data_IF_583584073551
#
_entry.id   IF_583584073551
#
_cell.length_a   1.000
_cell.length_b   1.000
_cell.length_c   1.000
_cell.angle_alpha   90.00
_cell.angle_beta   90.00
_cell.angle_gamma   90.00
#
_symmetry.space_group_name_H-M   'P 1'
#
loop_
_entity.id
_entity.type
_entity.pdbx_description
1 polymer ?
#
# COMPACT_ATOMS: atom_id res chain seq x y z
N UNK A 1 21.54 -8.52 32.96
CA UNK A 1 20.52 -8.23 31.88
C UNK A 1 20.64 -7.97 30.34
N UNK A 2 21.58 -6.77 29.68
CA UNK A 2 22.24 -6.48 28.58
C UNK A 2 22.53 -7.65 27.06
N UNK A 3 22.97 -8.79 27.77
CA UNK A 3 23.14 -10.02 26.60
C UNK A 3 22.03 -10.79 25.92
N UNK A 4 21.23 -10.60 26.49
CA UNK A 4 19.99 -10.70 25.99
C UNK A 4 18.85 -10.28 24.91
N UNK A 5 18.85 -9.08 25.04
CA UNK A 5 18.51 -8.03 24.40
C UNK A 5 19.64 -7.81 22.97
N UNK A 6 20.88 -7.99 22.90
CA UNK A 6 21.84 -7.57 22.27
C UNK A 6 21.76 -8.97 20.83
N UNK A 7 21.18 -10.64 21.37
CA UNK A 7 21.03 -11.27 21.43
C UNK A 7 19.66 -11.79 20.42
N UNK A 8 18.74 -10.39 20.80
CA UNK A 8 17.68 -10.49 19.98
C UNK A 8 17.80 -10.04 18.64
N UNK A 9 18.69 -8.96 18.50
CA UNK A 9 18.77 -8.04 17.36
C UNK A 9 19.73 -8.39 16.83
N UNK A 10 20.39 -9.29 16.68
CA UNK A 10 21.40 -10.04 16.01
C UNK A 10 20.82 -11.12 15.08
N UNK A 11 19.76 -12.01 16.04
CA UNK A 11 19.22 -12.64 15.51
C UNK A 11 17.99 -12.32 14.38
N UNK A 12 17.68 -11.26 15.06
CA UNK A 12 15.87 -10.54 13.88
C UNK A 12 17.05 -10.13 12.60
N UNK A 13 18.19 -9.35 12.60
CA UNK A 13 19.00 -8.76 11.22
C UNK A 13 19.59 -10.13 10.68
N UNK A 14 19.89 -11.44 11.08
CA UNK A 14 20.43 -12.13 10.34
C UNK A 14 19.16 -13.12 9.22
N UNK A 15 17.90 -13.04 9.62
CA UNK A 15 16.55 -13.48 9.13
C UNK A 15 16.31 -12.67 8.05
N UNK A 16 16.69 -11.10 8.36
CA UNK A 16 16.14 -10.55 7.03
C UNK A 16 17.24 -10.69 5.85
N UNK A 17 18.68 -10.84 6.15
CA UNK A 17 19.97 -10.88 5.13
C UNK A 17 19.29 -12.30 4.21
N UNK A 18 19.32 -13.00 4.19
CA UNK A 18 18.86 -14.18 3.06
C UNK A 18 17.61 -13.78 2.68
N UNK A 19 16.74 -13.03 3.42
CA UNK A 19 15.26 -12.70 1.95
C UNK A 19 15.98 -11.53 0.98
N UNK A 20 16.50 -10.46 1.55
CA UNK A 20 16.63 -9.65 1.18
C UNK A 20 17.97 -9.79 -0.11
N UNK A 21 18.74 -10.65 0.40
CA UNK A 21 19.90 -11.61 -0.65
C UNK A 21 19.05 -12.27 -1.49
N UNK A 22 18.12 -12.67 -1.23
CA UNK A 22 17.57 -13.50 -2.62
C UNK A 22 16.74 -12.25 -3.59
N UNK A 23 16.01 -11.58 -2.95
CA UNK A 23 14.91 -10.36 -3.37
C UNK A 23 15.97 -9.70 -4.16
N UNK A 24 17.43 -9.23 -4.01
CA UNK A 24 18.28 -8.70 -4.48
C UNK A 24 19.00 -9.43 -5.98
N UNK A 25 19.13 -10.98 -5.78
CA UNK A 25 19.32 -11.70 -6.53
C UNK A 25 18.21 -11.77 -7.68
N UNK A 26 16.97 -11.70 -7.27
CA UNK A 26 15.74 -11.92 -8.51
C UNK A 26 15.63 -10.12 -9.07
N UNK A 27 16.08 -8.99 -8.51
CA UNK A 27 16.16 -8.11 -8.96
C UNK A 27 17.66 -7.66 -10.24
N UNK A 28 18.61 -8.45 -9.64
CA UNK A 28 19.54 -8.39 -10.54
C UNK A 28 19.12 -9.49 -11.92
N UNK A 29 18.78 -10.41 -11.67
CA UNK A 29 18.88 -10.91 -12.51
C UNK A 29 17.56 -10.80 -13.78
N UNK A 30 16.58 -9.95 -13.40
CA UNK A 30 15.92 -9.10 -13.79
C UNK A 30 16.50 -8.41 -14.72
N UNK A 31 16.99 -8.04 -14.36
CA UNK A 31 18.00 -6.06 -15.06
C UNK A 31 18.87 -6.82 -16.09
N UNK A 32 19.30 -7.92 -16.04
CA UNK A 32 20.52 -8.73 -16.39
C UNK A 32 19.25 -9.16 -18.07
N UNK A 33 18.30 -9.68 -17.62
CA UNK A 33 17.18 -10.80 -18.71
C UNK A 33 16.48 -8.91 -19.43
N UNK A 34 16.31 -7.82 -18.78
CA UNK A 34 15.91 -6.48 -19.72
C UNK A 34 17.02 -6.50 -20.33
N UNK A 35 18.14 -6.42 -19.95
CA UNK A 35 19.59 -5.88 -20.87
C UNK A 35 19.26 -6.76 -22.23
N UNK A 36 19.41 -7.72 -21.63
CA UNK A 36 19.40 -8.82 -22.77
C UNK A 36 18.76 -8.91 -23.63
N UNK A 37 17.68 -8.42 -23.56
CA UNK A 37 16.29 -8.06 -24.27
C UNK A 37 16.24 -6.64 -25.37
N UNK A 38 16.78 -5.79 -24.40
CA UNK A 38 17.12 -4.45 -24.88
C UNK A 38 19.03 -4.97 -26.42
N UNK A 39 19.32 -5.58 -26.11
CA UNK A 39 20.45 -5.70 -27.23
C UNK A 39 19.85 -6.22 -28.44
N UNK A 40 18.53 -6.86 -28.21
CA UNK A 40 17.89 -7.41 -29.61
C UNK A 40 17.15 -6.95 -30.53
N UNK A 41 16.68 -5.40 -29.77
CA UNK A 41 15.56 -4.11 -30.27
C UNK A 41 15.41 -3.16 -30.17
N UNK A 42 15.90 -2.02 -30.73
CA UNK A 42 15.80 -0.61 -30.38
C UNK A 42 14.21 0.20 -29.78
N UNK A 43 13.28 -1.02 -30.56
CA UNK A 43 11.92 -0.25 -30.16
C UNK A 43 11.47 -0.77 -28.96
N UNK A 44 11.84 -1.97 -28.26
CA UNK A 44 10.85 -2.44 -27.06
C UNK A 44 11.59 -2.04 -25.35
N UNK A 45 12.53 -1.62 -25.27
CA UNK A 45 14.00 -1.19 -24.57
C UNK A 45 12.87 0.07 -23.45
N UNK A 46 12.65 1.31 -24.06
CA UNK A 46 11.98 2.21 -23.68
C UNK A 46 10.91 1.85 -22.53
N UNK A 47 9.78 0.73 -23.35
CA UNK A 47 8.56 0.33 -22.75
C UNK A 47 8.46 -0.35 -21.93
N UNK A 48 9.95 -1.63 -22.08
CA UNK A 48 9.49 -2.14 -20.67
C UNK A 48 9.73 -1.82 -19.69
N UNK A 49 11.03 -0.98 -19.90
CA UNK A 49 11.89 -0.63 -18.26
C UNK A 49 10.79 0.90 -17.83
N UNK A 50 10.43 1.20 -18.80
CA UNK A 50 9.15 2.44 -17.87
C UNK A 50 7.84 1.44 -17.20
N UNK A 51 7.32 0.33 -17.76
CA UNK A 51 6.42 -0.27 -17.67
C UNK A 51 6.63 -0.72 -15.68
N UNK A 52 8.20 -1.22 -15.76
CA UNK A 52 8.38 -2.09 -14.30
C UNK A 52 8.71 -0.65 -13.36
N UNK A 53 9.33 0.36 -13.70
CA UNK A 53 9.01 1.51 -12.68
C UNK A 53 8.04 1.74 -12.14
N UNK A 54 6.78 1.73 -13.24
CA UNK A 54 5.77 1.99 -13.05
C UNK A 54 4.96 0.81 -11.83
N UNK A 55 5.44 -0.20 -12.07
CA UNK A 55 4.85 -1.51 -11.52
C UNK A 55 5.65 -1.30 -10.14
N UNK A 56 6.96 -0.88 -9.85
CA UNK A 56 7.68 -1.30 -8.65
C UNK A 56 7.13 0.30 -7.63
N UNK A 57 6.32 1.60 -8.44
CA UNK A 57 6.30 2.39 -7.83
C UNK A 57 4.62 2.50 -7.55
N UNK A 58 4.18 1.66 -8.25
CA UNK A 58 2.75 1.40 -7.66
C UNK A 58 2.47 0.23 -6.31
N UNK A 59 3.78 -0.40 -6.80
CA UNK A 59 3.82 -1.32 -5.62
C UNK A 59 3.89 -0.45 -4.27
N UNK A 60 5.11 0.29 -4.10
CA UNK A 60 5.80 1.18 -2.83
C UNK A 60 4.27 1.90 -2.56
N UNK A 61 3.72 2.61 -2.92
CA UNK A 61 2.78 3.55 -2.64
C UNK A 61 1.62 2.88 -2.11
N UNK A 62 1.61 1.89 -2.57
CA UNK A 62 0.21 0.92 -1.98
C UNK A 62 0.74 0.21 -0.67
N UNK A 63 2.30 -0.39 -0.80
CA UNK A 63 3.00 -0.83 0.51
C UNK A 63 2.90 0.76 1.72
N UNK A 64 2.73 1.72 1.07
CA UNK A 64 3.29 3.18 2.27
C UNK A 64 1.88 3.56 2.55
N UNK A 65 0.70 3.46 1.35
CA UNK A 65 -0.51 3.45 2.49
C UNK A 65 -1.29 2.32 2.84
N UNK A 66 -0.72 1.23 2.95
CA UNK A 66 -1.50 0.62 3.74
C UNK A 66 -0.60 0.37 5.12
N UNK A 67 0.69 0.85 4.98
CA UNK A 67 1.32 1.32 6.20
C UNK A 67 0.72 2.50 6.81
N UNK A 68 0.66 3.68 5.82
CA UNK A 68 -0.56 4.90 7.05
C UNK A 68 -1.54 4.54 7.58
N UNK A 69 -2.39 3.41 6.75
CA UNK A 69 -4.05 3.25 7.04
C UNK A 69 -3.49 1.93 8.46
N UNK A 70 -2.43 1.47 8.30
CA UNK A 70 -2.46 0.63 9.46
C UNK A 70 -1.84 1.32 11.00
N UNK A 71 -1.23 2.64 10.64
CA UNK A 71 -0.50 3.52 11.85
C UNK A 71 -2.13 4.46 12.18
N UNK A 72 -3.06 5.16 11.68
CA UNK A 72 -3.67 5.46 11.50
C UNK A 72 -4.99 4.35 12.65
N UNK A 73 -4.78 3.05 12.82
CA UNK A 73 -5.92 2.58 13.27
C UNK A 73 -4.82 1.47 14.68
N UNK A 74 -3.96 2.14 14.86
CA UNK A 74 -2.93 1.70 15.90
C UNK A 74 -3.85 2.53 17.32
N UNK A 75 -3.77 1.79 18.25
CA UNK A 75 -4.73 2.57 19.64
C UNK A 75 -3.24 3.01 20.01
N UNK A 76 -3.24 3.12 21.74
CA UNK A 76 -2.37 4.15 22.32
C UNK A 76 -1.48 3.28 22.89
N UNK A 77 -1.95 1.86 22.79
CA UNK A 77 -0.93 0.36 22.91
C UNK A 77 0.31 0.14 21.87
N UNK A 78 0.10 0.83 20.51
CA UNK A 78 0.57 0.30 19.34
C UNK A 78 -0.10 -0.71 18.60
N UNK A 79 -1.03 -1.52 19.41
CA UNK A 79 -1.90 -2.57 18.60
C UNK A 79 -2.57 -2.01 17.75
N UNK A 80 -2.90 -2.78 16.28
CA UNK A 80 -3.55 -2.60 15.21
C UNK A 80 -5.02 -3.93 15.33
N UNK A 81 -5.91 -2.79 15.35
CA UNK A 81 -7.46 -3.14 15.50
C UNK A 81 -7.82 -4.58 14.67
N UNK A 82 -8.49 -5.58 14.67
CA UNK A 82 -8.76 -6.52 14.24
C UNK A 82 -9.43 -5.78 12.63
N UNK A 83 -10.08 -4.96 12.69
CA UNK A 83 -10.65 -4.53 11.47
C UNK A 83 -10.05 -3.54 10.42
N UNK A 84 -8.73 -3.47 10.72
CA UNK A 84 -7.48 -3.38 9.93
C UNK A 84 -7.78 -4.31 8.19
N UNK A 85 -7.57 -5.11 8.53
CA UNK A 85 -7.22 -6.06 7.69
C UNK A 85 -8.83 -6.24 6.63
N UNK A 86 -10.23 -6.26 7.20
CA UNK A 86 -11.08 -5.94 6.64
C UNK A 86 -11.52 -4.94 6.02
N UNK A 87 -11.23 -3.75 6.18
CA UNK A 87 -10.63 -1.92 5.90
C UNK A 87 -9.84 -2.25 4.42
N UNK A 88 -8.53 -2.77 4.98
CA UNK A 88 -7.58 -3.37 3.94
C UNK A 88 -7.90 -3.87 2.47
N UNK A 89 -8.58 -5.11 3.07
CA UNK A 89 -9.64 -5.61 1.54
C UNK A 89 -10.30 -5.02 1.49
N UNK A 90 -11.35 -3.92 1.96
CA UNK A 90 -12.50 -3.10 1.08
C UNK A 90 -11.70 -2.40 0.34
N UNK A 91 -10.35 -1.64 0.62
CA UNK A 91 -9.67 -0.76 -0.21
C UNK A 91 -8.98 -1.12 -1.54
N UNK A 92 -8.81 -2.71 -1.34
CA UNK A 92 -8.14 -3.68 -2.21
C UNK A 92 -9.43 -3.67 -3.60
N UNK A 93 -10.13 -4.10 -3.09
CA UNK A 93 -11.41 -4.29 -3.38
C UNK A 93 -12.16 -3.03 -4.23
N UNK A 94 -12.16 -1.85 -3.66
CA UNK A 94 -12.07 -0.54 -4.61
C UNK A 94 -11.86 -0.22 -5.54
N UNK A 95 -10.40 -0.79 -5.19
CA UNK A 95 -9.44 -0.55 -6.03
C UNK A 95 -9.40 -1.22 -7.82
N UNK A 96 -9.49 -2.21 -7.17
CA UNK A 96 -10.23 -3.21 -8.46
C UNK A 96 -11.33 -3.29 -9.17
N UNK A 97 -12.32 -2.07 -8.83
CA UNK A 97 -13.27 -2.02 -9.63
C UNK A 97 -13.70 -0.90 -9.63
N UNK A 98 -13.15 0.39 -9.17
CA UNK A 98 -12.95 1.76 -9.29
C UNK A 98 -11.63 2.34 -10.11
N UNK A 99 -11.87 3.52 -10.75
CA UNK A 99 -11.06 4.24 -11.80
C UNK A 99 -9.53 3.96 -11.08
N UNK A 100 -9.92 4.46 -9.69
CA UNK A 100 -8.36 5.16 -8.44
C UNK A 100 -7.60 3.87 -8.34
N UNK A 101 -6.51 4.20 -7.78
CA UNK A 101 -5.62 3.06 -7.11
C UNK A 101 -5.85 2.36 -5.92
N UNK A 102 -5.42 1.49 -5.51
CA UNK A 102 -5.44 0.37 -4.37
C UNK A 102 -5.40 1.77 -3.44
N UNK A 103 -3.64 2.22 -3.56
CA UNK A 103 -3.36 3.01 -2.63
C UNK A 103 -3.99 4.58 -2.13
N UNK A 104 -4.76 4.99 -3.18
CA UNK A 104 -5.63 6.30 -3.40
C UNK A 104 -6.87 5.70 -2.27
N UNK A 105 -7.59 4.36 -2.51
CA UNK A 105 -8.76 3.79 -1.74
C UNK A 105 -8.18 3.64 -0.30
N UNK A 106 -6.86 3.28 0.11
CA UNK A 106 -6.36 3.15 1.62
C UNK A 106 -6.07 4.74 2.07
N UNK A 107 -5.66 5.43 1.40
CA UNK A 107 -5.71 7.01 1.73
C UNK A 107 -6.84 7.48 2.34
N UNK A 108 -7.67 7.28 1.56
CA UNK A 108 -9.47 7.49 1.80
C UNK A 108 -9.41 6.92 2.95
N UNK A 109 -9.55 5.71 3.07
CA UNK A 109 -9.99 4.97 4.51
C UNK A 109 -8.87 5.72 5.81
N UNK A 110 -7.42 5.46 5.48
CA UNK A 110 -6.70 6.31 6.20
C UNK A 110 -7.28 7.51 6.92
N UNK A 111 -7.86 8.74 5.81
CA UNK A 111 -8.27 9.81 6.23
C UNK A 111 -9.90 9.59 6.87
N UNK A 112 -10.67 8.86 6.48
CA UNK A 112 -11.89 8.46 7.45
C UNK A 112 -11.23 8.40 8.78
N UNK A 113 -10.87 7.52 8.91
CA UNK A 113 -10.26 7.06 10.45
C UNK A 113 -9.49 7.86 11.34
N UNK A 114 -8.90 9.24 10.60
CA UNK A 114 -8.00 9.99 11.23
C UNK A 114 -8.96 11.24 11.38
N UNK A 115 -10.13 10.99 10.73
CA UNK A 115 -11.62 11.91 10.88
C UNK A 115 -12.55 11.91 12.38
N UNK A 116 -11.81 10.75 12.60
CA UNK A 116 -13.05 9.56 13.55
C UNK A 116 -14.19 8.91 13.29
N UNK A 117 -13.79 8.87 12.06
CA UNK A 117 -15.07 7.72 11.65
C UNK A 117 -14.51 6.58 12.19
N UNK A 118 -15.66 5.32 12.87
CA UNK A 118 -15.47 4.09 13.49
C UNK A 118 -15.07 3.50 12.40
N UNK A 119 -14.05 2.22 12.54
CA UNK A 119 -14.20 1.29 11.50
C UNK A 119 -15.44 0.56 11.37
N UNK A 120 -16.38 0.15 12.00
CA UNK A 120 -17.57 -0.36 11.56
C UNK A 120 -18.45 0.54 11.01
N UNK A 121 -18.44 1.64 11.41
CA UNK A 121 -19.22 2.88 10.35
C UNK A 121 -18.45 2.47 8.51
N UNK A 122 -17.32 2.61 8.69
CA UNK A 122 -16.52 2.38 7.54
C UNK A 122 -16.86 0.75 6.76
N UNK A 123 -16.75 -0.15 7.22
CA UNK A 123 -17.27 -1.66 6.91
C UNK A 123 -18.71 -1.39 6.64
N UNK A 124 -19.22 -0.78 7.56
CA UNK A 124 -21.19 -0.66 6.97
C UNK A 124 -21.54 0.24 6.12
N UNK A 125 -20.47 0.65 5.24
CA UNK A 125 -21.13 1.05 3.79
C UNK A 125 -20.62 2.28 3.71
N UNK A 126 -20.33 3.51 4.75
CA UNK A 126 -19.64 4.69 4.74
C UNK A 126 -18.18 5.07 3.71
N UNK A 127 -17.46 3.69 3.69
CA UNK A 127 -16.21 4.04 2.84
C UNK A 127 -16.44 3.30 1.32
N UNK A 128 -17.46 2.29 1.28
CA UNK A 128 -18.00 2.32 -0.47
C UNK A 128 -18.66 3.66 -0.93
N UNK A 129 -19.83 4.33 0.20
CA UNK A 129 -20.32 5.45 -0.10
C UNK A 129 -19.32 6.73 -0.81
N UNK A 130 -18.35 6.96 0.00
CA UNK A 130 -17.35 7.68 -0.11
C UNK A 130 -16.14 7.60 -1.27
N UNK A 131 -16.15 6.02 -2.02
CA UNK A 131 -15.34 5.85 -2.99
C UNK A 131 -16.51 6.45 -4.22
N UNK A 132 -17.70 5.64 -3.84
CA UNK A 132 -18.47 6.01 -5.16
C UNK A 132 -19.04 7.25 -5.45
N UNK A 133 -18.87 8.26 -4.22
CA UNK A 133 -18.88 9.77 -4.13
C UNK A 133 -17.87 10.34 -4.89
N UNK A 134 -16.23 9.87 -5.03
CA UNK A 134 -15.24 10.40 -5.42
C UNK A 134 -15.81 10.12 -7.06
N UNK A 135 -15.53 9.35 -7.17
CA UNK A 135 -16.05 8.63 -8.78
C UNK A 135 -17.16 9.75 -9.28
N UNK A 136 -18.62 10.12 -8.48
CA UNK A 136 -19.54 10.86 -9.27
C UNK A 136 -18.79 12.32 -9.20
N UNK A 137 -18.02 12.63 -8.20
CA UNK A 137 -17.41 14.05 -7.98
C UNK A 137 -16.61 14.06 -8.72
N UNK A 138 -16.15 13.15 -9.60
CA UNK A 138 -14.70 13.32 -10.28
C UNK A 138 -13.69 14.50 -9.63
N UNK A 139 -13.89 13.59 -7.87
CA UNK A 139 -12.61 13.81 -7.26
C UNK A 139 -11.44 12.90 -7.00
N UNK A 140 -10.61 13.50 -6.31
CA UNK A 140 -9.63 11.74 -4.95
C UNK A 140 -10.65 11.35 -4.56
N UNK A 141 -10.20 10.12 -4.41
CA UNK A 141 -10.79 9.44 -3.49
C UNK A 141 -10.85 9.90 -1.60
N UNK A 142 -9.33 10.99 -1.08
CA UNK A 142 -8.87 11.64 -0.34
C UNK A 142 -10.02 13.08 0.33
N UNK A 143 -10.26 13.84 -1.57
CA UNK A 143 -11.07 15.26 -1.69
C UNK A 143 -12.52 14.45 -0.59
N UNK A 144 -12.87 13.26 -1.62
CA UNK A 144 -14.47 12.40 -0.95
C UNK A 144 -14.72 12.54 0.31
N UNK A 145 -12.91 11.55 0.79
CA UNK A 145 -13.37 11.52 2.27
C UNK A 145 -13.27 12.80 3.01
N UNK A 146 -12.54 14.14 3.07
CA UNK A 146 -12.59 14.71 3.65
C UNK A 146 -14.33 15.73 3.77
N UNK A 147 -14.46 15.23 2.87
CA UNK A 147 -16.71 15.84 2.39
C UNK A 147 -17.64 15.44 3.15
N UNK A 148 -17.14 14.21 3.14
CA UNK A 148 -18.29 13.01 3.67
C UNK A 148 -17.89 12.98 5.39
N UNK A 149 -16.81 13.23 6.32
CA UNK A 149 -16.81 13.82 7.38
C UNK A 149 -16.98 14.66 7.79
N UNK A 150 -17.45 15.62 7.02
CA UNK A 150 -18.19 17.29 7.39
C UNK A 150 -19.60 17.00 7.42
N UNK A 151 -20.04 16.16 6.85
CA UNK A 151 -21.55 15.78 7.00
C UNK A 151 -22.36 15.33 7.94
#
# INVERSE_FOLDING_TARGET
>A
MAEFELKALITGVDRLSPALSKMLKKIRGFKRQAEEASQGGLALGGGLAAGLTLSLKSYADQENAATGLKVAMMDANGEVGKSFQDINKLAIGLGNQLPDTTADFQNMMQMLVRQGIPAENILGGVGKATAYLAVQLKKTPEAAAEFAAKM
#
